data_IF_836951773982
#
_entry.id   IF_836951773982
#
_cell.length_a   1.000
_cell.length_b   1.000
_cell.length_c   1.000
_cell.angle_alpha   90.00
_cell.angle_beta   90.00
_cell.angle_gamma   90.00
#
_symmetry.space_group_name_H-M   'P 1'
#
loop_
_entity.id
_entity.type
_entity.pdbx_description
1 polymer ?
#
# COMPACT_ATOMS: atom_id res chain seq x y z
N UNK A 1 10.85 -15.31 8.70
CA UNK A 1 10.18 -14.10 9.60
C UNK A 1 9.79 -13.60 8.43
N UNK A 2 8.16 -13.09 9.16
CA UNK A 2 7.82 -12.37 7.84
C UNK A 2 7.78 -10.63 8.35
N UNK A 3 8.03 -10.18 7.16
CA UNK A 3 8.12 -8.61 7.37
C UNK A 3 7.24 -7.92 6.52
N UNK A 4 6.38 -6.82 7.14
CA UNK A 4 5.59 -6.33 6.48
C UNK A 4 6.23 -4.35 6.91
N UNK A 5 5.57 -3.92 5.74
CA UNK A 5 5.97 -2.11 5.66
C UNK A 5 4.79 -1.38 5.62
N UNK A 6 4.70 -0.69 6.79
CA UNK A 6 4.05 0.83 6.87
C UNK A 6 4.44 1.99 6.25
N UNK A 7 3.95 2.33 5.25
CA UNK A 7 4.44 3.96 4.98
C UNK A 7 3.20 4.86 4.71
N UNK A 8 3.96 6.04 5.13
CA UNK A 8 3.23 7.25 5.16
C UNK A 8 3.52 7.65 3.21
N UNK A 9 2.28 8.56 2.76
CA UNK A 9 2.68 8.66 1.65
C UNK A 9 1.99 10.35 1.37
N UNK A 10 1.71 11.09 2.68
CA UNK A 10 1.51 12.40 1.99
C UNK A 10 1.94 13.67 0.94
N UNK A 11 3.40 13.34 1.85
CA UNK A 11 4.00 13.93 1.19
C UNK A 11 4.29 13.81 0.17
N UNK A 12 4.71 12.56 -0.35
CA UNK A 12 4.68 11.93 -2.07
C UNK A 12 3.59 12.11 -2.56
N UNK A 13 2.38 12.44 -2.25
CA UNK A 13 1.04 13.04 -2.84
C UNK A 13 1.25 14.31 -3.13
N UNK A 14 1.80 15.44 -2.76
CA UNK A 14 2.01 16.83 -2.74
C UNK A 14 2.42 16.96 -4.26
N UNK A 15 1.60 17.71 -5.27
CA UNK A 15 2.19 18.44 -6.67
C UNK A 15 3.27 19.07 -6.11
N UNK A 16 3.85 19.63 -5.42
CA UNK A 16 5.05 20.40 -5.19
C UNK A 16 6.24 19.54 -4.94
N UNK A 17 6.05 18.13 -4.88
CA UNK A 17 7.67 17.56 -4.44
C UNK A 17 7.85 16.85 -6.20
N UNK A 18 9.18 17.33 -6.66
CA UNK A 18 9.20 17.05 -8.00
C UNK A 18 8.96 15.47 -8.22
N UNK A 19 8.78 14.97 -9.25
CA UNK A 19 7.74 13.73 -8.50
C UNK A 19 8.62 12.96 -8.58
N UNK A 20 8.50 11.84 -7.55
CA UNK A 20 9.07 10.60 -7.06
C UNK A 20 8.28 9.39 -8.21
N UNK A 21 8.02 10.03 -9.04
CA UNK A 21 7.46 9.09 -10.11
C UNK A 21 7.76 8.15 -10.92
N UNK A 22 9.44 7.69 -10.70
CA UNK A 22 10.24 7.04 -11.01
C UNK A 22 10.51 5.78 -9.74
N UNK A 23 10.97 6.79 -8.70
CA UNK A 23 11.43 6.42 -7.20
C UNK A 23 10.61 5.12 -6.62
N UNK A 24 9.01 6.12 -6.78
CA UNK A 24 7.94 5.13 -6.22
C UNK A 24 7.63 3.52 -6.51
N UNK A 25 7.54 3.43 -8.30
CA UNK A 25 7.09 2.58 -9.00
C UNK A 25 8.51 1.72 -8.60
N UNK A 26 9.92 1.95 -8.55
CA UNK A 26 10.82 0.93 -8.70
C UNK A 26 10.97 0.20 -6.71
N UNK A 27 10.89 0.98 -6.19
CA UNK A 27 11.01 0.29 -4.42
C UNK A 27 9.89 -0.55 -4.55
N UNK A 28 8.53 -0.11 -5.29
CA UNK A 28 7.53 -1.29 -5.20
C UNK A 28 7.75 -2.28 -5.77
N UNK A 29 8.22 -2.52 -6.77
CA UNK A 29 8.93 -3.48 -7.40
C UNK A 29 9.95 -4.25 -7.11
N UNK A 30 10.75 -3.64 -6.32
CA UNK A 30 11.70 -4.53 -5.60
C UNK A 30 11.12 -5.11 -4.58
N UNK A 31 10.29 -4.63 -3.69
CA UNK A 31 9.63 -5.13 -2.32
C UNK A 31 8.84 -5.96 -3.07
N UNK A 32 8.13 -6.43 -4.35
CA UNK A 32 7.34 -6.95 -4.53
C UNK A 32 8.12 -8.60 -5.15
N UNK A 33 9.17 -8.39 -5.40
CA UNK A 33 9.93 -9.08 -5.70
C UNK A 33 10.74 -9.91 -5.00
N UNK A 34 10.94 -9.27 -3.73
CA UNK A 34 10.84 -9.71 -2.21
C UNK A 34 9.93 -10.59 -1.56
N UNK A 35 8.61 -10.57 -2.31
CA UNK A 35 7.26 -11.27 -1.37
C UNK A 35 7.39 -10.14 -0.25
N UNK A 36 8.31 -9.03 -0.24
CA UNK A 36 7.67 -8.07 1.05
C UNK A 36 6.07 -7.37 1.01
N UNK A 37 5.43 -7.33 1.71
CA UNK A 37 4.48 -6.80 1.78
C UNK A 37 4.52 -5.14 2.05
N UNK A 38 3.82 -4.11 0.85
CA UNK A 38 3.76 -2.70 1.10
C UNK A 38 2.38 -2.26 1.51
N UNK A 39 1.91 -1.89 2.13
CA UNK A 39 0.67 -1.27 3.13
C UNK A 39 1.16 0.47 3.22
N UNK A 40 0.53 1.05 2.08
CA UNK A 40 0.53 2.69 2.73
C UNK A 40 -0.40 3.46 3.48
N UNK A 41 -0.02 4.34 3.97
CA UNK A 41 -1.11 5.42 5.28
C UNK A 41 -0.81 6.43 4.58
N UNK A 42 -2.03 6.53 4.30
CA UNK A 42 -2.39 8.53 4.09
C UNK A 42 -3.71 9.02 4.86
N UNK A 43 -3.57 10.17 5.15
CA UNK A 43 -4.76 11.31 5.92
C UNK A 43 -5.55 11.39 4.87
N UNK A 44 -5.62 10.88 3.89
CA UNK A 44 -6.42 11.37 2.64
C UNK A 44 -7.04 10.22 2.37
N UNK A 45 -8.81 10.49 1.87
CA UNK A 45 -9.68 9.63 1.99
C UNK A 45 -9.73 8.62 0.91
N UNK A 46 -10.28 7.71 0.75
CA UNK A 46 -10.55 7.09 -0.79
C UNK A 46 -10.39 8.18 -2.14
N UNK A 47 -11.33 8.43 -1.85
CA UNK A 47 -12.04 9.03 -2.99
C UNK A 47 -10.58 10.37 -3.79
N UNK A 48 -9.97 10.84 -2.96
CA UNK A 48 -8.41 11.62 -3.14
C UNK A 48 -7.94 10.91 -3.63
N UNK A 49 -7.21 9.58 -2.81
CA UNK A 49 -6.39 8.48 -3.17
C UNK A 49 -6.26 8.18 -4.65
N UNK A 50 -7.72 7.61 -5.04
CA UNK A 50 -8.06 6.79 -6.18
C UNK A 50 -7.54 6.73 -7.92
N UNK A 51 -7.44 8.22 -7.87
CA UNK A 51 -6.80 8.61 -9.21
C UNK A 51 -4.70 8.07 -9.34
N UNK A 52 -4.54 8.64 -8.16
CA UNK A 52 -2.98 8.03 -8.10
C UNK A 52 -2.89 6.87 -7.66
N UNK A 53 -3.87 6.39 -7.56
CA UNK A 53 -3.36 5.24 -6.13
C UNK A 53 -3.53 3.85 -7.58
N UNK A 54 -4.09 4.41 -9.04
CA UNK A 54 -3.88 3.78 -10.03
C UNK A 54 -2.41 3.86 -10.71
N UNK A 55 -2.38 5.25 -10.44
CA UNK A 55 -0.77 5.35 -11.40
C UNK A 55 0.33 4.87 -11.12
N UNK A 56 0.40 4.57 -9.65
CA UNK A 56 1.68 3.98 -8.61
C UNK A 56 1.58 2.65 -8.89
N UNK A 57 0.68 1.74 -9.70
CA UNK A 57 1.12 0.42 -9.58
C UNK A 57 0.53 -0.49 -8.40
N UNK A 58 -0.10 0.44 -7.65
CA UNK A 58 -0.38 -0.49 -6.50
C UNK A 58 -1.43 -1.50 -6.20
N UNK A 59 -1.31 -2.82 -5.70
CA UNK A 59 -2.46 -3.60 -5.75
C UNK A 59 -2.28 -4.19 -4.33
N UNK A 60 -1.64 -3.00 -2.91
CA UNK A 60 -1.73 -3.38 -2.09
C UNK A 60 -3.25 -2.79 -1.35
N UNK A 61 -3.30 -3.99 0.05
CA UNK A 61 -4.54 -2.93 0.95
C UNK A 61 -3.59 -1.60 1.15
N UNK A 62 -4.79 -0.15 1.43
CA UNK A 62 -4.27 0.84 1.77
C UNK A 62 -5.29 1.20 3.02
N UNK A 63 -4.47 2.22 3.83
CA UNK A 63 -4.53 2.55 4.86
C UNK A 63 -5.22 4.39 4.89
N UNK A 64 -6.35 4.68 4.73
CA UNK A 64 -6.81 6.11 4.30
C UNK A 64 -7.32 6.85 6.13
N UNK A 65 -7.67 7.95 5.41
CA UNK A 65 -8.48 8.91 6.68
C UNK A 65 -7.46 8.80 8.32
N UNK A 66 -5.92 8.75 7.92
CA UNK A 66 -5.26 8.75 8.89
C UNK A 66 -5.45 6.78 10.15
N UNK A 67 -5.69 6.31 9.31
CA UNK A 67 -5.99 5.23 10.35
C UNK A 67 -7.34 4.20 10.25
N UNK A 68 -8.69 5.76 9.92
CA UNK A 68 -9.74 5.25 10.27
C UNK A 68 -10.41 4.40 8.70
N UNK A 69 -9.85 4.11 8.09
CA UNK A 69 -10.23 3.21 6.94
C UNK A 69 -8.99 2.24 6.75
N UNK A 70 -9.69 1.26 6.12
CA UNK A 70 -9.11 0.26 4.88
C UNK A 70 -9.70 -0.02 3.86
N UNK A 71 -9.05 0.26 2.83
CA UNK A 71 -9.59 -0.12 1.54
C UNK A 71 -8.50 -1.62 1.09
N UNK A 72 -9.16 -2.39 0.82
CA UNK A 72 -9.18 -3.77 0.00
C UNK A 72 -9.23 -3.91 -1.01
N UNK A 73 -8.32 -3.81 -2.18
CA UNK A 73 -8.76 -4.28 -3.79
C UNK A 73 -9.90 -5.54 -3.97
N UNK A 74 -10.50 -5.56 -5.09
CA UNK A 74 -11.44 -6.32 -4.94
C UNK A 74 -10.74 -7.59 -5.83
N UNK A 75 -9.65 -7.48 -6.72
CA UNK A 75 -9.12 -8.99 -7.54
C UNK A 75 -8.10 -9.51 -6.39
N UNK A 76 -7.89 -9.38 -5.43
CA UNK A 76 -6.31 -10.05 -4.51
C UNK A 76 -7.18 -10.33 -3.31
N UNK A 77 -7.79 -11.55 -3.33
CA UNK A 77 -8.06 -11.96 -1.83
C UNK A 77 -6.79 -12.01 -0.69
N UNK A 78 -7.26 -11.45 0.10
CA UNK A 78 -5.80 -10.82 1.07
C UNK A 78 -4.96 -11.84 1.35
N UNK A 79 -3.61 -11.45 1.26
CA UNK A 79 -2.81 -12.57 1.36
C UNK A 79 -2.84 -12.45 3.08
N UNK A 80 -3.67 -12.59 3.77
CA UNK A 80 -3.42 -13.07 5.29
C UNK A 80 -3.13 -14.65 5.09
N UNK A 81 -2.58 -14.91 4.35
CA UNK A 81 -2.15 -16.72 5.21
C UNK A 81 -2.04 -17.05 6.31
N UNK A 82 -3.20 -16.79 7.47
CA UNK A 82 -2.66 -17.02 8.76
C UNK A 82 -2.83 -18.41 8.81
N UNK A 83 -1.70 -18.98 8.70
CA UNK A 83 -1.40 -20.14 9.03
C UNK A 83 -2.25 -21.26 10.00
N UNK A 84 -2.98 -21.71 9.52
CA UNK A 84 -3.65 -23.10 10.20
C UNK A 84 -2.82 -23.40 11.06
N UNK A 85 -2.89 -23.31 12.17
CA UNK A 85 -2.54 -23.62 13.66
C UNK A 85 -3.54 -23.62 14.78
N UNK A 86 -4.68 -23.93 14.29
CA UNK A 86 -5.72 -24.53 15.24
C UNK A 86 -5.10 -25.77 16.19
N UNK A 87 -4.18 -25.59 17.06
CA UNK A 87 -4.02 -26.80 17.67
C UNK A 87 -4.92 -26.09 19.11
N UNK A 88 -6.28 -26.87 19.59
CA UNK A 88 -6.73 -27.45 20.45
C UNK A 88 -7.92 -27.27 19.90
#
# INVERSE_FOLDING_TARGET
MSLIIFTGIDEFLSPSVPSAGQVIPEVVQDLQQQNIPLIPVTCKTRAEIADCWQSFGLSSPLIVEGGSGIFIPPDRPPIFNFGNQIHR
#
